data_IF_227385094921
#
_entry.id   IF_227385094921
#
_cell.length_a   1.000
_cell.length_b   1.000
_cell.length_c   1.000
_cell.angle_alpha   90.00
_cell.angle_beta   90.00
_cell.angle_gamma   90.00
#
_symmetry.space_group_name_H-M   'P 1'
#
loop_
_entity.id
_entity.type
_entity.pdbx_description
1 polymer ?
#
# COMPACT_ATOMS: atom_id res chain seq x y z
N UNK A 1 -15.01 -15.54 -18.88
CA UNK A 1 -13.69 -14.83 -19.20
C UNK A 1 -13.14 -14.24 -17.56
N UNK A 2 -12.20 -14.38 -17.48
CA UNK A 2 -11.57 -13.83 -16.40
C UNK A 2 -12.00 -12.17 -15.98
N UNK A 3 -12.32 -11.76 -14.81
CA UNK A 3 -12.87 -10.32 -14.57
C UNK A 3 -11.07 -9.95 -14.50
N UNK A 4 -10.55 -9.15 -15.52
CA UNK A 4 -9.24 -8.33 -15.26
C UNK A 4 -9.41 -6.91 -14.34
N UNK A 5 -8.59 -7.07 -13.12
CA UNK A 5 -8.80 -5.71 -12.15
C UNK A 5 -7.89 -5.09 -13.50
N UNK A 6 -8.81 -3.62 -13.13
CA UNK A 6 -7.38 -2.47 -13.37
C UNK A 6 -7.18 -1.78 -12.28
N UNK A 7 -5.52 -1.62 -12.09
CA UNK A 7 -4.79 -0.86 -10.95
C UNK A 7 -4.83 0.17 -10.67
N UNK A 8 -4.98 0.71 -11.71
CA UNK A 8 -5.13 2.26 -12.04
C UNK A 8 -6.18 3.21 -11.85
N UNK A 9 -6.95 2.49 -11.47
CA UNK A 9 -8.37 3.57 -10.87
C UNK A 9 -8.57 3.09 -9.42
N UNK A 10 -9.18 4.08 -8.43
CA UNK A 10 -9.70 3.91 -6.95
C UNK A 10 -10.04 2.93 -6.77
N UNK A 11 -9.81 2.61 -5.76
CA UNK A 11 -10.29 1.17 -4.78
C UNK A 11 -11.31 1.05 -4.85
N UNK A 12 -12.38 2.37 -4.67
CA UNK A 12 -14.15 2.54 -5.07
C UNK A 12 -14.52 1.65 -6.57
N UNK A 13 -13.77 2.58 -7.55
CA UNK A 13 -14.09 1.94 -8.54
C UNK A 13 -13.54 1.04 -9.39
N UNK A 14 -12.51 -0.04 -8.98
CA UNK A 14 -12.60 -1.28 -8.90
C UNK A 14 -13.44 -1.84 -8.41
N UNK A 15 -14.22 -1.82 -6.84
CA UNK A 15 -14.89 -2.59 -6.59
C UNK A 15 -16.65 -2.25 -7.24
N UNK A 16 -16.57 -1.17 -8.01
CA UNK A 16 -18.02 -0.99 -8.85
C UNK A 16 -17.63 -1.72 -10.38
N UNK A 17 -16.57 -1.64 -10.72
CA UNK A 17 -17.04 -2.50 -11.75
C UNK A 17 -16.30 -3.49 -11.94
N UNK A 18 -16.14 -4.14 -10.96
CA UNK A 18 -16.34 -5.85 -10.30
C UNK A 18 -17.74 -6.47 -9.88
N UNK A 19 -18.24 -5.37 -9.30
CA UNK A 19 -20.15 -5.29 -9.14
C UNK A 19 -20.80 -5.52 -10.52
N UNK A 20 -20.56 -4.64 -11.69
CA UNK A 20 -21.31 -4.57 -12.62
C UNK A 20 -21.02 -5.74 -13.60
N UNK A 21 -19.40 -6.03 -13.53
CA UNK A 21 -18.90 -7.52 -14.51
C UNK A 21 -19.61 -8.69 -13.71
N UNK A 22 -19.98 -9.04 -12.22
CA UNK A 22 -20.67 -10.27 -11.77
C UNK A 22 -21.76 -10.00 -11.72
N UNK A 23 -22.83 -9.13 -11.85
CA UNK A 23 -23.95 -8.72 -11.87
C UNK A 23 -24.65 -8.48 -13.01
N UNK A 24 -23.68 -8.44 -14.42
CA UNK A 24 -24.30 -7.56 -15.39
C UNK A 24 -24.85 -6.24 -15.45
N UNK A 25 -24.52 -5.51 -14.03
CA UNK A 25 -25.27 -4.11 -14.21
C UNK A 25 -24.69 -2.88 -14.45
N UNK A 26 -24.54 -1.84 -14.26
CA UNK A 26 -24.24 -0.54 -14.81
C UNK A 26 -24.24 0.47 -14.12
N UNK A 27 -23.54 0.14 -12.80
CA UNK A 27 -23.81 0.84 -11.84
C UNK A 27 -22.40 2.75 -11.58
N UNK A 28 -22.40 3.61 -11.20
CA UNK A 28 -21.04 4.18 -11.49
C UNK A 28 -20.90 4.43 -9.93
N UNK A 29 -19.15 4.99 -9.60
CA UNK A 29 -18.92 5.26 -8.49
C UNK A 29 -20.00 6.33 -7.64
N UNK A 30 -21.35 7.16 -8.60
CA UNK A 30 -21.83 7.56 -7.63
C UNK A 30 -23.35 6.89 -7.04
N UNK A 31 -23.07 5.70 -7.98
CA UNK A 31 -24.84 5.23 -7.15
C UNK A 31 -24.25 4.39 -5.97
N UNK A 32 -23.33 4.47 -5.71
CA UNK A 32 -22.71 3.24 -4.58
C UNK A 32 -21.57 3.97 -3.94
N UNK A 33 -22.32 3.98 -2.35
CA UNK A 33 -21.72 4.59 -0.98
C UNK A 33 -21.25 3.27 -0.75
N UNK A 34 -20.26 2.78 -0.29
CA UNK A 34 -19.43 1.59 0.99
C UNK A 34 -19.64 2.58 2.32
N UNK A 35 -19.87 1.73 2.96
CA UNK A 35 -19.97 1.80 4.69
C UNK A 35 -18.62 2.69 4.66
N UNK A 36 -18.54 3.55 5.57
CA UNK A 36 -17.16 4.55 6.12
C UNK A 36 -16.48 3.42 7.13
N UNK A 37 -16.86 2.43 7.66
CA UNK A 37 -16.34 1.37 8.02
C UNK A 37 -15.25 0.23 7.50
N UNK A 38 -14.95 0.06 5.81
CA UNK A 38 -15.04 0.13 4.89
C UNK A 38 -15.18 -1.61 4.85
N UNK A 39 -13.98 -2.61 4.28
CA UNK A 39 -14.27 -4.24 4.22
C UNK A 39 -13.90 -4.91 5.99
N UNK A 40 -14.61 -5.43 6.01
CA UNK A 40 -15.10 -6.44 7.56
C UNK A 40 -14.75 -7.83 7.29
N UNK A 41 -14.06 -8.67 7.69
CA UNK A 41 -13.48 -9.71 7.80
C UNK A 41 -14.55 -10.89 8.27
N UNK A 42 -14.80 -11.38 7.17
CA UNK A 42 -16.23 -12.64 7.59
C UNK A 42 -15.73 -13.43 9.02
N UNK A 43 -17.04 -14.00 10.05
CA UNK A 43 -16.64 -14.98 11.00
C UNK A 43 -16.61 -16.20 10.24
N UNK A 44 -16.30 -16.74 11.32
CA UNK A 44 -15.44 -18.69 10.30
C UNK A 44 -16.98 -19.53 9.91
N UNK A 45 -18.10 -19.15 10.14
CA UNK A 45 -19.13 -19.64 9.56
C UNK A 45 -19.55 -19.23 8.48
N UNK A 46 -19.42 -17.62 8.57
CA UNK A 46 -19.74 -16.84 7.21
C UNK A 46 -18.69 -17.18 6.37
N UNK A 47 -17.66 -17.63 6.40
CA UNK A 47 -16.24 -17.74 5.57
C UNK A 47 -16.58 -19.06 4.70
N UNK A 48 -16.73 -19.87 5.49
CA UNK A 48 -17.09 -21.80 5.30
C UNK A 48 -18.00 -21.77 4.53
N UNK A 49 -19.35 -21.10 4.86
CA UNK A 49 -20.55 -20.99 3.79
C UNK A 49 -20.21 -20.63 2.52
N UNK A 50 -19.68 -18.95 2.58
CA UNK A 50 -19.42 -18.78 1.32
C UNK A 50 -18.43 -18.79 0.24
N UNK A 51 -16.93 -18.71 1.32
CA UNK A 51 -16.04 -19.68 0.37
C UNK A 51 -14.86 -18.46 0.15
N UNK A 52 -15.64 -17.77 0.78
CA UNK A 52 -14.98 -15.85 0.73
C UNK A 52 -14.60 -15.33 2.05
N UNK A 53 -13.48 -14.48 2.23
CA UNK A 53 -12.89 -13.67 3.33
C UNK A 53 -13.64 -12.25 3.83
N UNK A 54 -14.15 -11.74 3.12
CA UNK A 54 -14.36 -10.45 3.46
C UNK A 54 -16.03 -9.82 2.94
N UNK A 55 -16.37 -9.22 3.86
CA UNK A 55 -17.61 -8.49 3.56
C UNK A 55 -17.50 -6.98 3.54
N UNK A 56 -18.34 -6.07 2.36
CA UNK A 56 -18.65 -4.53 2.81
C UNK A 56 -20.04 -4.41 2.66
N UNK A 57 -20.86 -3.29 3.59
CA UNK A 57 -22.02 -2.71 3.40
C UNK A 57 -21.74 -1.88 2.40
N UNK A 58 -22.91 -1.57 1.66
CA UNK A 58 -22.96 -0.68 -0.08
C UNK A 58 -24.46 0.15 0.47
N UNK A 59 -24.62 1.55 0.55
CA UNK A 59 -25.69 2.34 0.19
C UNK A 59 -26.21 2.73 -1.08
N UNK A 60 -27.27 2.29 -2.26
CA UNK A 60 -27.05 2.47 -3.49
C UNK A 60 -27.93 4.01 -3.50
N UNK A 61 -27.25 5.16 -4.23
CA UNK A 61 -28.22 6.10 -4.01
C UNK A 61 -28.05 6.35 -5.65
N UNK A 62 -28.82 7.92 -6.16
CA UNK A 62 -28.44 8.49 -7.32
C UNK A 62 -29.48 7.43 -8.45
N UNK A 63 -30.32 7.45 -8.36
CA UNK A 63 -31.45 6.64 -9.35
C UNK A 63 -31.59 4.96 -8.65
N UNK A 64 -30.73 4.79 -7.97
CA UNK A 64 -30.57 3.19 -7.51
C UNK A 64 -30.89 3.10 -5.78
N UNK A 65 -31.84 2.36 -5.57
CA UNK A 65 -32.50 2.21 -4.29
C UNK A 65 -32.64 0.90 -3.77
N UNK A 66 -31.76 1.09 -2.03
CA UNK A 66 -31.60 -0.11 -1.36
C UNK A 66 -30.38 0.00 -0.64
N UNK A 67 -30.21 -1.07 0.34
CA UNK A 67 -28.34 -1.32 0.80
C UNK A 67 -28.76 -2.54 0.64
N UNK A 68 -27.22 -2.97 0.21
CA UNK A 68 -26.96 -4.61 -0.29
C UNK A 68 -25.26 -5.04 0.45
N UNK A 69 -25.48 -5.93 1.22
CA UNK A 69 -23.81 -6.29 1.73
C UNK A 69 -23.34 -7.15 0.16
N UNK A 70 -22.28 -6.82 0.01
CA UNK A 70 -21.33 -7.98 -0.81
C UNK A 70 -20.31 -8.84 0.14
N UNK A 71 -20.56 -9.52 -0.43
CA UNK A 71 -19.25 -10.81 -0.02
C UNK A 71 -17.98 -10.71 -1.00
N UNK A 72 -16.66 -10.60 -1.04
CA UNK A 72 -15.72 -10.42 -1.76
C UNK A 72 -14.26 -11.66 -0.76
N UNK A 73 -13.56 -11.59 -1.96
CA UNK A 73 -12.14 -11.43 -1.82
C UNK A 73 -11.51 -10.39 -2.26
N UNK A 74 -10.61 -9.64 -1.19
CA UNK A 74 -9.65 -8.88 -1.90
C UNK A 74 -8.67 -8.97 -2.54
N UNK A 75 -7.71 -8.33 -3.38
CA UNK A 75 -6.58 -8.77 -3.67
C UNK A 75 -5.07 -8.41 -2.85
N UNK A 76 -4.47 -9.50 -2.88
CA UNK A 76 -3.22 -9.72 -1.93
C UNK A 76 -2.09 -8.65 -2.38
N UNK A 77 -1.76 -8.04 -2.12
CA UNK A 77 -0.61 -7.05 -2.76
C UNK A 77 0.67 -7.72 -2.15
N UNK A 78 0.70 -8.66 -1.44
CA UNK A 78 1.93 -9.57 -1.33
C UNK A 78 2.52 -10.35 -1.73
N UNK A 79 0.89 -11.26 -2.54
CA UNK A 79 0.99 -12.51 -3.28
C UNK A 79 1.08 -11.74 -4.74
N UNK A 80 0.72 -10.29 -5.23
CA UNK A 80 0.43 -10.28 -6.78
C UNK A 80 2.01 -9.45 -6.95
N UNK A 81 2.57 -8.72 -5.87
CA UNK A 81 3.84 -7.71 -6.12
C UNK A 81 4.92 -8.87 -5.32
N UNK A 82 5.19 -9.84 -5.27
CA UNK A 82 6.16 -10.64 -4.65
C UNK A 82 7.22 -11.35 -5.57
N UNK A 83 6.71 -10.54 -7.07
CA UNK A 83 8.47 -10.73 -8.14
C UNK A 83 8.64 -9.30 -8.20
N UNK A 84 8.37 -8.30 -7.63
CA UNK A 84 8.35 -6.97 -7.90
C UNK A 84 8.66 -6.12 -7.04
N UNK A 85 9.05 -6.42 -6.40
CA UNK A 85 9.26 -4.94 -5.01
C UNK A 85 9.47 -3.72 -5.62
N UNK A 86 8.95 -2.76 -4.60
CA UNK A 86 8.96 -1.68 -5.17
C UNK A 86 10.29 -0.73 -4.43
N UNK A 87 10.91 0.19 -5.55
CA UNK A 87 12.51 -0.05 -5.34
C UNK A 87 12.22 2.01 -4.52
N UNK A 88 13.20 2.22 -3.50
CA UNK A 88 13.10 3.43 -2.92
C UNK A 88 14.51 3.91 -2.39
N UNK A 89 14.73 4.94 -2.52
CA UNK A 89 15.90 5.52 -2.19
C UNK A 89 16.58 5.52 -0.84
N UNK A 90 17.96 5.31 -0.20
CA UNK A 90 17.82 4.85 1.54
C UNK A 90 18.10 6.12 1.50
N UNK A 91 16.62 6.47 2.93
CA UNK A 91 17.32 7.78 3.46
C UNK A 91 15.99 8.94 3.19
N UNK A 92 15.74 8.67 1.62
CA UNK A 92 14.63 9.43 1.82
C UNK A 92 13.12 10.07 2.74
N UNK A 93 12.46 8.59 3.05
CA UNK A 93 11.61 8.21 3.97
C UNK A 93 11.96 7.83 5.17
N UNK A 94 11.24 8.71 5.91
CA UNK A 94 10.84 8.64 7.61
C UNK A 94 9.75 7.54 8.17
N UNK A 95 8.66 7.43 7.22
CA UNK A 95 7.41 7.51 7.48
C UNK A 95 6.73 6.25 6.67
N UNK A 96 6.38 4.95 7.04
CA UNK A 96 5.10 4.53 5.87
C UNK A 96 4.28 5.07 4.64
N UNK A 97 3.80 6.18 5.20
CA UNK A 97 2.98 6.98 4.13
C UNK A 97 3.67 7.33 3.42
N UNK A 98 5.12 8.25 3.57
CA UNK A 98 5.67 8.95 2.09
C UNK A 98 5.92 7.73 1.19
N UNK A 99 5.99 6.06 1.27
CA UNK A 99 5.82 5.24 0.01
C UNK A 99 4.60 5.31 -0.78
N UNK A 100 3.71 5.65 -0.60
CA UNK A 100 2.76 5.44 -0.98
C UNK A 100 2.96 6.27 -2.60
N UNK A 101 3.65 7.52 -2.97
CA UNK A 101 3.87 7.65 -4.36
C UNK A 101 5.01 7.29 -4.89
N UNK A 102 5.86 6.48 -4.08
CA UNK A 102 7.03 5.36 -5.31
C UNK A 102 6.14 3.99 -5.28
N UNK A 103 4.96 4.21 -4.32
CA UNK A 103 4.72 2.50 -5.02
C UNK A 103 3.40 3.35 -6.14
N UNK A 104 2.85 3.96 -6.17
CA UNK A 104 2.09 4.77 -7.29
C UNK A 104 2.97 4.59 -8.69
N UNK A 105 3.68 5.22 -8.40
CA UNK A 105 5.09 5.63 -9.57
C UNK A 105 5.60 4.66 -9.82
N UNK A 106 5.66 3.44 -9.64
CA UNK A 106 5.91 1.91 -10.02
C UNK A 106 5.60 0.86 -10.35
N UNK A 107 4.30 0.80 -9.56
CA UNK A 107 3.07 -0.37 -9.81
C UNK A 107 2.00 0.28 -10.26
N UNK A 108 1.56 1.93 -10.71
CA UNK A 108 0.17 1.94 -10.87
C UNK A 108 -0.74 1.88 -10.42
N UNK A 109 -0.63 1.05 -8.89
CA UNK A 109 -1.59 1.09 -8.07
C UNK A 109 -2.21 2.11 -7.49
N UNK A 110 -3.56 2.91 -7.62
CA UNK A 110 -3.76 3.84 -7.03
C UNK A 110 -3.91 3.66 -5.83
N UNK A 111 -2.58 4.24 -4.72
CA UNK A 111 -3.19 4.36 -3.43
C UNK A 111 -2.55 5.87 -2.61
N UNK A 112 -3.32 6.09 -1.66
CA UNK A 112 -2.90 7.12 -0.70
C UNK A 112 -2.19 6.88 0.50
N UNK A 113 -1.75 8.09 0.65
CA UNK A 113 -1.31 7.80 2.42
C UNK A 113 -1.85 7.45 3.47
N UNK A 114 -3.61 7.48 3.53
CA UNK A 114 -4.61 6.98 4.10
C UNK A 114 -4.92 5.66 4.04
N UNK A 115 -4.47 5.03 2.96
CA UNK A 115 -4.57 3.69 2.56
C UNK A 115 -3.09 2.88 3.67
N UNK A 116 -2.27 3.33 3.88
CA UNK A 116 -0.72 2.50 4.34
C UNK A 116 -0.99 3.04 6.16
N UNK A 117 -0.75 1.82 6.66
CA UNK A 117 -0.40 1.86 8.32
C UNK A 117 0.82 3.01 8.29
N UNK A 118 0.63 4.00 9.18
CA UNK A 118 1.52 4.92 9.77
C UNK A 118 2.09 4.15 10.42
N UNK A 119 3.65 4.23 10.31
CA UNK A 119 5.09 3.14 10.81
C UNK A 119 6.22 3.76 10.77
N UNK A 120 6.83 3.54 12.02
CA UNK A 120 8.07 4.57 11.24
C UNK A 120 9.37 3.81 10.72
N UNK A 121 10.01 4.43 9.52
CA UNK A 121 10.70 3.83 9.19
C UNK A 121 12.18 4.39 9.13
N UNK A 122 13.21 3.47 9.54
CA UNK A 122 14.58 3.48 10.07
C UNK A 122 15.45 3.71 8.35
N UNK A 123 16.26 4.92 8.48
CA UNK A 123 16.97 4.92 7.51
C UNK A 123 18.24 3.94 7.06
N UNK A 124 18.12 2.76 8.37
CA UNK A 124 19.24 1.78 7.95
C UNK A 124 18.68 0.20 7.28
N UNK A 125 17.69 0.45 7.21
CA UNK A 125 16.36 -0.67 6.64
C UNK A 125 16.70 -1.05 5.02
N UNK A 126 17.26 -2.25 5.06
CA UNK A 126 17.31 -2.85 3.37
C UNK A 126 16.15 -3.00 2.42
N UNK A 127 15.28 -3.32 3.11
CA UNK A 127 14.01 -3.58 2.75
C UNK A 127 12.70 -3.77 4.25
N UNK A 128 11.49 -3.32 3.86
CA UNK A 128 10.33 -2.91 4.07
C UNK A 128 9.33 -3.60 3.67
N UNK A 129 8.07 -4.05 4.43
CA UNK A 129 6.82 -4.85 4.16
C UNK A 129 5.81 -3.36 4.45
N UNK A 130 5.21 -2.71 3.53
CA UNK A 130 4.50 -2.14 3.56
C UNK A 130 2.61 -2.75 4.12
N UNK A 131 2.82 -2.50 5.66
CA UNK A 131 1.26 -3.00 5.81
C UNK A 131 0.37 -1.80 5.37
N UNK A 132 -1.20 -2.53 4.56
CA UNK A 132 -1.97 -1.41 3.86
C UNK A 132 -3.17 -1.61 5.31
N UNK A 133 -4.26 -0.34 5.49
CA UNK A 133 -4.85 -0.30 6.74
C UNK A 133 -6.03 -1.33 5.99
N UNK A 134 -6.33 -2.39 7.38
CA UNK A 134 -6.97 -3.18 7.64
C UNK A 134 -8.12 -3.24 6.57
N UNK A 135 -9.03 -2.33 6.74
CA UNK A 135 -10.66 -1.86 6.30
C UNK A 135 -10.34 -1.67 4.78
N UNK A 136 -9.26 -1.96 3.94
CA UNK A 136 -9.36 -1.16 2.76
C UNK A 136 -9.80 -1.84 1.67
N UNK A 137 -10.93 -1.18 0.87
CA UNK A 137 -12.13 -1.20 0.37
C UNK A 137 -11.82 -2.54 -0.92
N UNK A 138 -10.48 -2.53 -1.79
CA UNK A 138 -10.11 -3.47 -3.03
C UNK A 138 -8.79 -4.32 -2.61
N UNK A 139 -7.81 -3.88 -1.78
CA UNK A 139 -6.53 -4.55 -1.27
C UNK A 139 -6.49 -4.89 -0.26
N UNK A 140 -5.88 -5.67 0.08
CA UNK A 140 -5.11 -6.33 1.66
C UNK A 140 -3.84 -6.47 1.51
N UNK A 141 -3.16 -7.08 2.51
CA UNK A 141 -1.93 -7.71 2.42
C UNK A 141 -0.85 -6.81 2.96
N UNK A 142 0.43 -7.04 2.38
CA UNK A 142 1.65 -6.42 2.35
C UNK A 142 2.19 -5.84 0.99
N UNK A 143 2.96 -4.61 1.34
CA UNK A 143 3.46 -4.59 -0.43
C UNK A 143 5.01 -4.87 -0.30
N UNK A 144 6.22 -5.44 -0.41
CA UNK A 144 7.45 -5.31 -0.57
C UNK A 144 8.58 -4.05 -1.13
N UNK A 145 9.18 -3.36 -0.06
CA UNK A 145 9.55 -2.20 -0.77
C UNK A 145 11.47 -2.91 -0.49
N UNK A 146 12.15 -2.62 -0.91
CA UNK A 146 13.80 -2.58 -0.97
C UNK A 146 14.07 -1.21 -1.31
N UNK A 147 15.09 -0.76 -0.28
CA UNK A 147 15.71 0.39 -0.16
C UNK A 147 17.22 -0.01 -0.81
N UNK A 148 17.21 0.98 -1.73
CA UNK A 148 18.43 0.52 -2.65
C UNK A 148 19.49 2.43 -2.68
N UNK A 149 20.78 1.90 -1.93
CA UNK A 149 21.51 3.35 -1.94
C UNK A 149 21.60 3.55 -3.28
N UNK A 150 21.06 4.66 -4.24
CA UNK A 150 20.90 5.16 -5.21
C UNK A 150 22.41 5.24 -5.85
N UNK A 151 23.20 4.92 -5.56
CA UNK A 151 24.44 5.31 -6.06
C UNK A 151 25.51 6.72 -5.37
N UNK A 152 27.01 6.08 -5.25
CA UNK A 152 27.99 6.48 -3.63
C UNK A 152 27.91 8.04 -3.53
N UNK A 153 27.76 7.46 -1.80
CA UNK A 153 27.78 8.42 -0.82
C UNK A 153 29.03 9.10 -1.47
N UNK A 154 29.02 10.54 -1.75
CA UNK A 154 30.12 11.40 -2.17
C UNK A 154 31.22 11.57 -0.75
N UNK A 155 32.30 11.17 -1.20
CA UNK A 155 33.37 11.17 -0.34
C UNK A 155 33.49 12.25 0.53
N UNK A 156 32.62 13.68 0.66
CA UNK A 156 32.77 14.49 1.58
C UNK A 156 31.79 13.88 2.60
N UNK A 157 30.88 12.74 2.46
CA UNK A 157 29.67 12.50 3.60
C UNK A 157 30.46 11.22 4.30
N UNK A 158 31.62 10.01 3.58
CA UNK A 158 32.11 9.38 4.41
C UNK A 158 33.57 10.24 4.97
N UNK A 159 33.77 11.33 4.75
CA UNK A 159 34.96 12.33 5.45
C UNK A 159 34.67 12.62 6.78
N UNK A 160 32.84 13.17 6.84
CA UNK A 160 32.47 13.78 7.88
C UNK A 160 32.23 12.55 9.23
N UNK A 161 32.19 11.23 8.95
CA UNK A 161 32.25 9.97 9.73
C UNK A 161 33.37 9.93 10.41
N UNK A 162 33.97 11.07 11.01
CA UNK A 162 35.12 10.79 12.33
C UNK A 162 36.93 9.71 11.65
N UNK A 163 36.63 9.44 10.58
CA UNK A 163 37.72 8.12 10.52
C UNK A 163 38.84 8.89 9.81
N UNK A 164 38.62 9.86 9.01
CA UNK A 164 39.97 10.93 8.56
C UNK A 164 40.62 11.98 9.44
N UNK A 165 39.97 11.82 10.65
CA UNK A 165 40.75 12.49 11.87
C UNK A 165 42.00 12.01 12.05
N UNK A 166 43.35 11.61 11.26
CA UNK A 166 44.42 11.07 11.46
C UNK A 166 45.02 11.70 12.40
N UNK A 167 44.57 12.95 12.99
CA UNK A 167 44.96 13.82 14.39
C UNK A 167 44.42 13.00 15.64
N UNK A 168 45.39 12.49 16.10
CA UNK A 168 44.72 12.24 17.59
C UNK A 168 45.26 13.28 18.26
N UNK A 169 44.18 13.82 19.27
CA UNK A 169 44.02 14.60 20.39
C UNK A 169 45.36 14.60 21.33
N UNK A 170 46.67 15.29 20.96
CA UNK A 170 47.61 15.88 21.45
C UNK A 170 49.05 15.64 20.62
N UNK A 171 48.61 15.70 19.43
CA UNK A 171 49.88 15.74 18.21
C UNK A 171 50.40 17.15 18.15
N UNK A 172 50.13 18.58 18.55
CA UNK A 172 50.51 19.59 18.53
C UNK A 172 51.02 20.22 19.89
N UNK A 173 52.32 19.89 19.73
CA UNK A 173 53.15 20.44 20.78
C UNK A 173 53.61 21.90 20.51
N UNK A 174 53.64 23.14 21.60
CA UNK A 174 53.83 24.44 20.96
C UNK A 174 55.52 24.09 21.42
N UNK A 175 56.26 25.01 20.17
CA UNK A 175 57.84 25.11 20.18
C UNK A 175 57.97 26.11 21.07
#
# INVERSE_FOLDING_TARGET
>A
MAYRVDLTKTPKQILVDRINYVFGVSYTTDNIDFNDKGVQPLTKDEARRYGLESKVAADFKNGVTGNQEFILTRVDLATFLADEPVTVPKGEVTSSQELADYIVAQTGIDLTEDDIMIEPISEELDSYDVRLVPNHLSFKGTIPVVFTDPTPRTLASLVTKLALDGFRPGELINV
#
